data_IF_639947270526
#
_entry.id   IF_639947270526
#
_cell.length_a   1.000
_cell.length_b   1.000
_cell.length_c   1.000
_cell.angle_alpha   90.00
_cell.angle_beta   90.00
_cell.angle_gamma   90.00
#
_symmetry.space_group_name_H-M   'P 1'
#
loop_
_entity.id
_entity.type
_entity.pdbx_description
1 polymer ?
#
# COMPACT_ATOMS: atom_id res chain seq x y z
N UNK A 1 5.66 6.79 -12.65
CA UNK A 1 4.35 6.34 -13.02
C UNK A 1 3.51 7.44 -13.21
N UNK A 2 3.07 8.00 -14.01
CA UNK A 2 2.32 8.60 -14.87
C UNK A 2 0.47 8.47 -14.97
N UNK A 3 -0.07 8.87 -14.21
CA UNK A 3 -1.49 8.48 -14.14
C UNK A 3 -2.45 9.50 -14.68
N UNK A 4 -3.01 9.49 -15.82
CA UNK A 4 -4.57 10.13 -16.41
C UNK A 4 -6.27 9.63 -15.31
N UNK A 5 -6.41 10.43 -15.00
CA UNK A 5 -7.96 10.48 -14.47
C UNK A 5 -8.62 10.88 -15.10
N UNK A 6 -9.85 10.58 -15.67
CA UNK A 6 -11.06 10.94 -16.74
C UNK A 6 -11.91 10.87 -15.67
N UNK A 7 -12.28 11.70 -15.08
CA UNK A 7 -13.56 12.17 -14.02
C UNK A 7 -14.32 13.46 -14.58
N UNK A 8 -15.43 13.50 -13.68
CA UNK A 8 -16.10 14.21 -13.92
C UNK A 8 -15.88 15.01 -12.76
N UNK A 9 -15.63 14.57 -11.55
CA UNK A 9 -15.17 14.84 -9.79
C UNK A 9 -13.80 16.36 -9.74
N UNK A 10 -14.66 16.97 -9.47
CA UNK A 10 -13.98 18.60 -9.17
C UNK A 10 -13.30 18.44 -8.03
N UNK A 11 -13.18 17.47 -7.23
CA UNK A 11 -12.31 17.49 -6.02
C UNK A 11 -11.05 17.04 -6.29
N UNK A 12 -10.85 16.38 -7.47
CA UNK A 12 -9.43 15.60 -7.29
C UNK A 12 -8.78 16.81 -8.21
N UNK A 13 -7.88 17.23 -7.65
CA UNK A 13 -6.47 18.23 -8.24
C UNK A 13 -5.22 17.52 -9.07
N UNK A 14 -5.06 17.32 -10.16
CA UNK A 14 -3.49 17.66 -10.98
C UNK A 14 -2.48 17.77 -10.16
N UNK A 15 -1.68 16.52 -9.61
CA UNK A 15 -0.32 16.60 -9.22
C UNK A 15 0.61 16.59 -10.86
N UNK A 16 2.38 16.46 -9.87
CA UNK A 16 3.28 15.88 -10.92
C UNK A 16 2.75 14.59 -11.46
N UNK A 17 2.67 14.05 -10.98
CA UNK A 17 2.11 12.18 -11.30
C UNK A 17 0.90 12.08 -11.66
N UNK A 18 -0.28 13.05 -11.17
CA UNK A 18 -1.76 12.81 -11.40
C UNK A 18 -2.16 13.86 -12.61
N UNK A 19 -2.66 13.53 -13.53
CA UNK A 19 -3.09 14.81 -14.68
C UNK A 19 -5.20 14.46 -14.28
N UNK A 20 -5.43 14.95 -14.03
CA UNK A 20 -7.20 14.86 -13.79
C UNK A 20 -7.41 15.52 -15.52
N UNK A 21 -8.15 14.87 -16.38
CA UNK A 21 -9.00 15.44 -17.28
C UNK A 21 -10.38 15.33 -17.39
N UNK A 22 -11.07 15.78 -18.03
CA UNK A 22 -12.25 15.71 -18.54
C UNK A 22 -12.59 15.15 -19.63
N UNK A 23 -14.14 14.07 -19.37
CA UNK A 23 -14.39 12.94 -20.17
C UNK A 23 -14.72 13.39 -21.94
N UNK A 24 -14.82 14.91 -21.98
CA UNK A 24 -14.92 15.33 -23.15
C UNK A 24 -13.62 15.68 -24.09
N UNK A 25 -12.35 15.82 -23.33
CA UNK A 25 -11.12 16.07 -24.01
C UNK A 25 -9.89 15.15 -23.06
N UNK A 26 -9.87 13.89 -23.03
CA UNK A 26 -8.84 13.28 -22.34
C UNK A 26 -7.51 13.78 -23.38
N UNK A 27 -6.41 12.99 -22.71
CA UNK A 27 -5.77 12.91 -23.74
C UNK A 27 -4.79 11.67 -23.76
N UNK A 28 -4.22 11.31 -24.76
CA UNK A 28 -3.68 10.32 -25.34
C UNK A 28 -3.14 9.04 -24.67
N UNK A 29 -3.75 8.08 -24.65
CA UNK A 29 -3.95 7.33 -23.51
C UNK A 29 -2.50 6.41 -23.23
N UNK A 30 -2.26 6.43 -24.70
CA UNK A 30 -0.37 6.02 -24.46
C UNK A 30 0.61 7.22 -24.09
N UNK A 31 0.39 8.39 -23.53
CA UNK A 31 1.20 9.09 -22.95
C UNK A 31 1.30 8.94 -21.63
N UNK A 32 0.72 7.82 -21.28
CA UNK A 32 0.58 7.47 -19.04
C UNK A 32 1.07 6.22 -19.11
N UNK A 33 1.37 6.22 -17.98
CA UNK A 33 1.78 4.41 -17.81
C UNK A 33 -0.02 3.93 -17.36
N UNK A 34 -0.61 4.31 -16.86
CA UNK A 34 -2.10 4.46 -16.09
C UNK A 34 -2.61 5.24 -16.62
N UNK A 35 -4.49 4.74 -17.15
CA UNK A 35 -5.86 5.64 -17.56
C UNK A 35 -6.70 4.95 -16.72
N UNK A 36 -7.04 6.17 -15.95
CA UNK A 36 -8.50 5.55 -15.28
C UNK A 36 -9.91 6.52 -15.57
N UNK A 37 -10.29 5.31 -16.13
CA UNK A 37 -11.87 5.73 -16.17
C UNK A 37 -12.85 5.67 -15.35
N UNK A 38 -13.15 6.75 -14.66
CA UNK A 38 -14.33 6.92 -13.80
C UNK A 38 -15.91 6.78 -14.55
N UNK A 39 -16.33 5.77 -13.93
CA UNK A 39 -18.13 5.39 -14.16
C UNK A 39 -18.43 6.04 -13.25
N UNK A 40 -18.32 6.20 -11.75
CA UNK A 40 -18.94 6.40 -11.01
C UNK A 40 -19.30 7.88 -10.56
N UNK A 41 -18.96 9.22 -11.29
CA UNK A 41 -19.07 10.01 -11.00
C UNK A 41 -20.57 10.63 -11.54
N UNK A 42 -21.04 11.32 -10.55
CA UNK A 42 -22.65 11.89 -10.58
C UNK A 42 -23.32 12.31 -12.73
N UNK A 43 -22.59 13.23 -13.24
CA UNK A 43 -22.62 13.18 -14.78
C UNK A 43 -22.49 12.53 -15.79
N UNK A 44 -22.11 11.13 -15.17
CA UNK A 44 -22.45 10.39 -16.33
C UNK A 44 -23.76 9.51 -16.32
N UNK A 45 -24.44 9.87 -15.11
CA UNK A 45 -25.93 9.24 -14.45
C UNK A 45 -27.25 10.18 -14.85
N UNK A 46 -27.46 10.87 -16.01
CA UNK A 46 -27.82 11.99 -16.05
C UNK A 46 -28.47 11.74 -17.56
N UNK A 47 -29.34 12.00 -18.00
CA UNK A 47 -30.40 12.12 -19.32
C UNK A 47 -31.02 13.21 -19.21
N UNK A 48 -31.16 13.90 -20.69
CA UNK A 48 -32.26 15.15 -20.87
C UNK A 48 -33.75 14.38 -21.54
N UNK A 49 -33.71 13.44 -22.12
CA UNK A 49 -34.69 12.44 -22.41
C UNK A 49 -35.22 11.37 -21.10
N UNK A 50 -36.07 11.22 -21.72
CA UNK A 50 -37.44 10.23 -20.58
C UNK A 50 -36.99 8.57 -20.82
N UNK A 51 -35.71 8.43 -21.53
CA UNK A 51 -35.34 7.03 -21.67
C UNK A 51 -34.92 6.65 -20.85
N UNK A 52 -35.19 5.86 -19.65
CA UNK A 52 -34.09 4.82 -18.85
C UNK A 52 -33.05 4.34 -19.55
N UNK A 53 -31.64 4.51 -18.32
CA UNK A 53 -30.61 3.75 -19.51
C UNK A 53 -29.59 4.52 -20.33
N UNK A 54 -30.07 5.83 -20.60
CA UNK A 54 -29.37 6.69 -21.27
C UNK A 54 -28.44 7.53 -20.75
N UNK A 55 -27.55 8.12 -21.66
CA UNK A 55 -26.56 9.32 -20.87
C UNK A 55 -26.49 10.47 -21.98
N UNK A 56 -26.39 11.98 -21.46
CA UNK A 56 -26.06 12.79 -22.65
C UNK A 56 -24.22 12.67 -22.65
N UNK A 57 -23.83 11.89 -21.94
CA UNK A 57 -22.21 11.93 -22.14
C UNK A 57 -21.48 10.87 -23.34
N UNK A 58 -22.93 9.86 -23.76
CA UNK A 58 -23.08 8.86 -24.48
C UNK A 58 -21.90 8.67 -25.56
N UNK A 59 -22.03 9.98 -26.29
CA UNK A 59 -20.39 10.32 -27.44
C UNK A 59 -19.16 10.81 -27.10
N UNK A 60 -18.92 11.23 -25.74
CA UNK A 60 -17.60 11.08 -24.78
C UNK A 60 -17.42 9.80 -24.75
N UNK A 61 -18.23 8.73 -24.42
CA UNK A 61 -17.90 7.59 -24.05
C UNK A 61 -17.65 6.74 -24.93
N UNK A 62 -18.15 6.94 -25.85
CA UNK A 62 -17.80 6.14 -27.10
C UNK A 62 -16.89 6.75 -28.15
N UNK A 63 -16.00 7.88 -27.54
CA UNK A 63 -15.07 8.11 -27.68
C UNK A 63 -13.90 7.45 -27.10
N UNK A 64 -13.73 7.66 -26.13
CA UNK A 64 -13.18 6.92 -24.56
C UNK A 64 -12.52 5.30 -25.44
N UNK A 65 -14.07 4.75 -25.23
CA UNK A 65 -14.41 3.28 -25.89
C UNK A 65 -12.68 3.22 -27.11
N UNK A 66 -13.23 4.08 -28.38
CA UNK A 66 -12.06 4.22 -29.51
C UNK A 66 -10.60 4.27 -28.92
N UNK A 67 -10.78 5.14 -28.54
CA UNK A 67 -9.03 5.79 -27.68
C UNK A 67 -8.68 4.50 -27.20
N UNK A 68 -9.71 3.52 -25.88
CA UNK A 68 -8.49 2.32 -25.72
C UNK A 68 -8.42 1.39 -26.57
N UNK A 69 -9.51 0.91 -27.51
CA UNK A 69 -9.05 0.13 -28.43
C UNK A 69 -8.40 0.53 -29.45
N UNK A 70 -7.56 1.80 -29.37
CA UNK A 70 -6.22 2.57 -30.22
C UNK A 70 -4.91 2.07 -28.97
N UNK A 71 -5.42 2.14 -27.83
CA UNK A 71 -3.72 1.76 -26.51
C UNK A 71 -3.28 0.72 -27.03
N UNK A 72 -1.48 0.58 -26.85
CA UNK A 72 -0.47 -0.36 -27.35
C UNK A 72 -0.24 -0.36 -25.66
N UNK A 73 0.18 0.23 -25.14
CA UNK A 73 1.31 0.52 -24.21
C UNK A 73 0.10 0.47 -22.26
N UNK A 74 -0.53 1.60 -22.57
CA UNK A 74 -1.11 1.91 -21.05
C UNK A 74 -2.07 0.65 -20.64
N UNK A 75 -1.54 0.56 -19.18
CA UNK A 75 -2.92 -0.41 -18.56
C UNK A 75 -3.97 0.85 -18.14
N UNK A 76 -5.32 0.21 -18.50
CA UNK A 76 -7.05 0.92 -18.33
C UNK A 76 -7.46 0.21 -17.11
N UNK A 77 -8.00 1.19 -15.97
CA UNK A 77 -8.52 0.91 -14.98
C UNK A 77 -10.01 1.66 -15.00
N UNK A 78 -11.19 0.93 -15.26
CA UNK A 78 -12.35 1.08 -15.08
C UNK A 78 -12.50 1.35 -13.62
N UNK A 79 -13.24 2.28 -12.92
CA UNK A 79 -14.32 1.99 -11.89
C UNK A 79 -15.54 2.02 -12.18
N UNK A 80 -16.53 1.19 -11.44
CA UNK A 80 -17.67 1.10 -12.19
C UNK A 80 -18.32 2.14 -11.21
N UNK A 81 -19.81 2.34 -11.61
CA UNK A 81 -20.52 3.22 -10.41
C UNK A 81 -20.78 2.82 -8.92
N UNK A 82 -21.25 3.57 -8.48
CA UNK A 82 -21.38 3.18 -7.08
C UNK A 82 -23.50 3.64 -7.13
N UNK A 83 -24.21 3.08 -6.22
CA UNK A 83 -25.16 2.97 -5.96
C UNK A 83 -25.65 4.92 -5.69
N UNK A 84 -26.36 5.36 -6.36
CA UNK A 84 -26.47 6.46 -6.64
C UNK A 84 -28.15 7.32 -7.25
N UNK A 85 -28.25 8.19 -7.58
CA UNK A 85 -29.44 8.80 -7.90
C UNK A 85 -28.87 8.98 -10.20
N UNK A 86 -29.65 8.22 -10.51
CA UNK A 86 -30.16 8.83 -11.79
C UNK A 86 -30.76 9.53 -11.96
N UNK A 87 -30.40 10.66 -12.78
CA UNK A 87 -31.53 11.61 -13.09
C UNK A 87 -32.05 11.75 -14.61
N UNK A 88 -33.51 11.74 -14.81
CA UNK A 88 -33.80 11.77 -16.41
C UNK A 88 -35.25 12.49 -16.63
N UNK A 89 -35.50 12.95 -17.61
CA UNK A 89 -36.38 13.87 -18.29
C UNK A 89 -36.14 15.28 -17.76
N UNK A 90 -35.38 16.20 -18.51
CA UNK A 90 -35.09 17.51 -17.97
C UNK A 90 -36.52 18.04 -18.72
N UNK A 91 -36.70 19.21 -18.10
CA UNK A 91 -37.96 20.48 -18.06
C UNK A 91 -37.64 21.29 -17.70
N UNK A 92 -37.47 22.36 -18.26
CA UNK A 92 -36.94 23.62 -18.15
C UNK A 92 -36.12 23.71 -17.06
N UNK A 93 -34.67 22.99 -17.51
CA UNK A 93 -33.28 22.79 -16.78
C UNK A 93 -33.52 22.38 -15.30
N UNK A 94 -34.73 21.39 -15.29
CA UNK A 94 -34.32 20.78 -13.84
C UNK A 94 -34.72 19.28 -14.78
N UNK A 95 -34.16 18.05 -14.00
CA UNK A 95 -34.37 16.71 -13.98
C UNK A 95 -36.00 16.20 -12.88
N UNK A 96 -37.29 16.06 -13.64
CA UNK A 96 -38.29 16.06 -12.97
C UNK A 96 -38.60 14.23 -12.72
N UNK A 97 -37.48 13.30 -13.21
CA UNK A 97 -37.29 11.51 -12.76
C UNK A 97 -36.20 11.51 -12.30
N UNK A 98 -36.55 10.76 -11.41
CA UNK A 98 -35.15 10.11 -10.43
C UNK A 98 -35.36 8.40 -10.10
N UNK A 99 -34.59 7.72 -10.55
CA UNK A 99 -34.52 6.37 -10.92
C UNK A 99 -32.52 6.36 -9.68
N UNK A 100 -32.76 5.10 -8.79
CA UNK A 100 -31.82 3.89 -8.34
C UNK A 100 -30.53 3.88 -9.39
N UNK A 101 -29.24 4.08 -9.51
CA UNK A 101 -28.35 3.25 -9.86
C UNK A 101 -28.32 1.73 -10.34
N UNK A 102 -28.90 1.49 -9.15
CA UNK A 102 -29.11 -0.39 -8.81
C UNK A 102 -29.85 -0.86 -9.30
N UNK A 103 -31.55 -0.03 -9.61
CA UNK A 103 -32.50 -0.59 -10.12
C UNK A 103 -32.26 -0.61 -11.84
N UNK A 104 -31.36 0.26 -12.28
CA UNK A 104 -30.78 0.62 -13.29
C UNK A 104 -29.66 -0.86 -14.09
N UNK A 105 -28.70 -1.31 -13.37
CA UNK A 105 -27.88 -1.81 -13.41
C UNK A 105 -28.40 -3.35 -13.45
N UNK A 106 -29.33 -3.59 -12.32
CA UNK A 106 -30.01 -4.64 -12.43
C UNK A 106 -31.09 -5.18 -13.26
N UNK A 107 -31.67 -4.13 -14.14
CA UNK A 107 -32.48 -3.97 -15.14
C UNK A 107 -32.19 -4.73 -16.14
N UNK A 108 -32.97 -5.91 -16.97
CA UNK A 108 -32.97 -6.82 -17.99
C UNK A 108 -32.93 -5.37 -19.49
N UNK A 109 -33.59 -4.33 -19.00
CA UNK A 109 -33.77 -3.25 -19.65
C UNK A 109 -32.08 -2.58 -19.54
N UNK A 110 -31.05 -2.98 -20.13
CA UNK A 110 -30.04 -2.76 -20.54
C UNK A 110 -29.67 -1.01 -20.22
N UNK A 111 -28.41 -0.12 -19.20
CA UNK A 111 -27.82 0.80 -19.86
C UNK A 111 -26.78 0.51 -20.61
N UNK A 112 -27.61 0.83 -22.33
CA UNK A 112 -26.44 0.22 -23.07
C UNK A 112 -25.60 1.82 -22.99
N UNK A 113 -25.72 2.72 -23.14
CA UNK A 113 -24.80 4.06 -23.22
C UNK A 113 -23.61 3.64 -23.03
N UNK A 114 -23.39 3.55 -21.07
CA UNK A 114 -22.15 3.54 -20.49
C UNK A 114 -21.37 2.05 -21.25
N UNK A 115 -21.56 1.31 -21.70
CA UNK A 115 -20.98 0.20 -21.92
C UNK A 115 -20.46 0.67 -23.31
N UNK A 116 -20.40 1.69 -24.14
CA UNK A 116 -19.61 2.42 -25.20
C UNK A 116 -18.30 2.43 -25.03
N UNK A 117 -17.71 3.16 -23.92
CA UNK A 117 -15.98 3.34 -22.91
C UNK A 117 -15.53 1.77 -23.11
N UNK A 118 -16.94 0.42 -23.25
CA UNK A 118 -15.57 -1.10 -23.29
C UNK A 118 -15.26 -1.04 -24.66
N UNK A 119 -13.86 -1.55 -24.57
CA UNK A 119 -13.17 -1.87 -25.52
C UNK A 119 -14.16 -3.09 -26.64
N UNK A 120 -14.74 -4.18 -25.75
CA UNK A 120 -15.09 -5.16 -25.93
C UNK A 120 -16.52 -5.85 -25.65
N UNK A 121 -16.81 -6.10 -26.29
CA UNK A 121 -18.59 -6.30 -25.52
C UNK A 121 -18.84 -7.69 -24.78
N UNK A 122 -17.96 -8.12 -24.49
CA UNK A 122 -17.95 -9.21 -23.85
C UNK A 122 -16.97 -8.87 -22.47
N UNK A 123 -17.03 -7.65 -22.31
CA UNK A 123 -16.70 -7.07 -20.76
C UNK A 123 -17.43 -7.62 -19.50
N UNK A 124 -17.18 -7.76 -18.65
CA UNK A 124 -17.41 -8.41 -17.30
C UNK A 124 -18.77 -7.20 -17.02
N UNK A 125 -19.89 -6.92 -17.77
CA UNK A 125 -21.08 -5.86 -17.25
C UNK A 125 -21.65 -5.97 -16.46
N UNK A 126 -21.68 -7.57 -15.63
CA UNK A 126 -22.97 -8.35 -15.17
C UNK A 126 -22.36 -8.02 -13.66
N UNK A 127 -23.06 -6.50 -13.43
CA UNK A 127 -22.78 -6.40 -11.36
C UNK A 127 -24.39 -6.94 -10.71
N UNK A 128 -23.66 -7.24 -9.71
CA UNK A 128 -25.33 -7.66 -8.72
C UNK A 128 -24.79 -6.41 -7.36
N UNK A 129 -26.03 -6.03 -7.37
CA UNK A 129 -26.16 -5.01 -6.25
C UNK A 129 -25.96 -5.70 -4.60
N UNK A 130 -25.15 -5.63 -3.98
CA UNK A 130 -24.60 -6.39 -2.53
C UNK A 130 -23.74 -5.89 -2.30
N UNK A 131 -23.54 -4.72 -1.45
CA UNK A 131 -22.92 -3.90 -0.85
C UNK A 131 -21.96 -4.58 0.15
N UNK A 132 -20.09 -4.40 -0.20
CA UNK A 132 -19.29 -4.80 0.28
C UNK A 132 -18.18 -4.31 0.91
N UNK A 133 -17.12 -4.96 1.30
CA UNK A 133 -15.98 -3.30 1.87
C UNK A 133 -14.38 -5.12 1.61
N UNK A 134 -13.68 -4.31 1.06
CA UNK A 134 -12.42 -4.77 0.41
C UNK A 134 -11.36 -3.91 1.07
N UNK A 135 -10.44 -4.78 1.82
CA UNK A 135 -9.42 -3.90 2.76
C UNK A 135 -8.15 -4.80 1.56
N UNK A 136 -7.60 -3.54 1.00
CA UNK A 136 -6.32 -3.41 0.28
C UNK A 136 -5.46 -3.28 0.66
N UNK A 137 -4.04 -3.40 1.16
CA UNK A 137 -3.03 -3.21 1.94
C UNK A 137 -3.41 -2.50 3.09
N UNK A 138 -3.47 -1.29 3.40
CA UNK A 138 -4.12 -0.67 5.58
C UNK A 138 -5.26 -0.14 4.89
N UNK A 139 -5.54 0.24 3.82
CA UNK A 139 -7.19 0.97 3.23
C UNK A 139 -8.07 0.19 2.89
N UNK A 140 -9.55 0.44 3.59
CA UNK A 140 -10.91 -0.38 3.40
C UNK A 140 -11.43 0.20 2.28
N UNK A 141 -11.55 -0.16 1.04
CA UNK A 141 -12.63 0.50 0.13
C UNK A 141 -13.94 -0.31 0.02
N UNK A 142 -15.57 0.32 0.22
CA UNK A 142 -16.21 0.63 -0.34
C UNK A 142 -16.84 -0.02 -1.64
N UNK A 143 -17.99 -1.03 -1.77
CA UNK A 143 -18.12 -1.27 -3.27
C UNK A 143 -19.57 -1.25 -3.18
N UNK A 144 -20.31 -0.66 -3.59
CA UNK A 144 -21.98 -0.80 -3.54
C UNK A 144 -22.96 -2.05 -4.74
N UNK A 145 -21.41 -2.58 -5.32
CA UNK A 145 -21.64 -3.71 -6.70
C UNK A 145 -20.47 -4.96 -6.79
N UNK A 146 -20.70 -6.00 -6.96
CA UNK A 146 -19.73 -6.56 -7.07
C UNK A 146 -20.20 -7.72 -8.34
N UNK A 147 -18.84 -8.27 -8.99
CA UNK A 147 -19.19 -9.16 -10.24
C UNK A 147 -19.62 -10.06 -10.30
N UNK A 148 -20.95 -10.33 -11.07
CA UNK A 148 -21.18 -11.68 -11.55
C UNK A 148 -20.40 -11.85 -12.18
N UNK A 149 -19.50 -13.33 -12.22
CA UNK A 149 -18.17 -13.65 -13.57
C UNK A 149 -18.86 -14.39 -14.66
N UNK A 150 -18.23 -13.76 -15.51
CA UNK A 150 -18.31 -14.07 -16.79
C UNK A 150 -17.05 -14.32 -17.48
N UNK A 151 -16.33 -13.51 -17.11
CA UNK A 151 -14.07 -13.49 -17.83
C UNK A 151 -13.63 -12.70 -16.86
N UNK A 152 -12.35 -13.16 -17.10
CA UNK A 152 -11.05 -12.58 -16.51
C UNK A 152 -10.57 -12.97 -15.13
N UNK A 153 -9.29 -12.46 -15.13
CA UNK A 153 -8.43 -13.24 -13.97
C UNK A 153 -8.93 -12.20 -12.49
N UNK A 154 -9.64 -12.92 -11.65
CA UNK A 154 -9.60 -12.25 -10.04
C UNK A 154 -8.40 -11.47 -9.83
N UNK A 155 -8.39 -10.12 -9.79
CA UNK A 155 -7.65 -9.52 -8.22
C UNK A 155 -7.72 -9.40 -7.07
N UNK A 156 -8.67 -9.05 -6.75
CA UNK A 156 -9.05 -9.40 -5.24
C UNK A 156 -11.00 -9.58 -5.00
N UNK A 157 -10.96 -9.57 -4.00
CA UNK A 157 -12.40 -10.10 -3.52
C UNK A 157 -12.68 -9.51 -2.46
N UNK A 158 -14.43 -9.42 -1.65
CA UNK A 158 -14.56 -8.58 -0.31
C UNK A 158 -14.13 -9.15 0.45
N UNK A 159 -13.94 -8.88 1.54
CA UNK A 159 -13.08 -9.82 3.13
C UNK A 159 -14.21 -10.46 3.76
N UNK A 160 -15.12 -10.41 3.68
CA UNK A 160 -15.66 -11.47 4.64
C UNK A 160 -17.15 -12.13 3.47
N UNK A 161 -17.04 -12.19 2.25
CA UNK A 161 -18.48 -12.71 1.21
C UNK A 161 -17.91 -13.03 0.33
N UNK A 162 -16.65 -13.31 0.59
CA UNK A 162 -15.46 -13.49 -0.98
C UNK A 162 -16.09 -13.26 -1.89
N UNK A 163 -16.69 -12.17 -2.56
CA UNK A 163 -17.38 -11.31 -3.34
C UNK A 163 -16.19 -10.46 -4.50
N UNK A 164 -16.50 -11.14 -6.11
CA UNK A 164 -15.33 -10.39 -6.47
C UNK A 164 -15.75 -8.22 -6.79
N UNK A 165 -14.62 -7.92 -6.71
CA UNK A 165 -14.65 -6.61 -6.23
C UNK A 165 -13.63 -6.26 -7.76
N UNK A 166 -12.57 -6.88 -7.89
CA UNK A 166 -11.63 -6.97 -9.11
C UNK A 166 -10.97 -7.56 -10.19
N UNK A 167 -11.05 -7.54 -11.57
CA UNK A 167 -11.20 -8.33 -12.67
C UNK A 167 -9.81 -7.80 -13.35
N UNK A 168 -9.33 -8.67 -14.17
CA UNK A 168 -7.72 -8.68 -15.22
C UNK A 168 -8.55 -9.07 -16.14
N UNK A 169 -9.29 -8.10 -17.18
CA UNK A 169 -9.65 -8.79 -18.18
C UNK A 169 -8.83 -9.61 -19.76
N UNK A 170 -8.24 -8.49 -19.89
CA UNK A 170 -7.21 -8.12 -21.31
C UNK A 170 -5.71 -7.81 -20.98
N UNK A 171 -5.24 -8.46 -19.75
CA UNK A 171 -3.88 -8.10 -19.63
C UNK A 171 -3.91 -6.39 -19.45
N UNK A 172 -4.13 -5.83 -19.59
CA UNK A 172 -3.78 -4.39 -19.65
C UNK A 172 -5.00 -4.19 -19.34
N UNK A 173 -5.94 -4.33 -19.42
CA UNK A 173 -7.44 -3.84 -18.51
C UNK A 173 -8.08 -4.11 -17.59
N UNK A 174 -8.47 -3.53 -16.08
CA UNK A 174 -8.64 -3.34 -15.05
C UNK A 174 -10.14 -2.88 -14.73
N UNK A 175 -11.08 -3.78 -14.75
CA UNK A 175 -12.05 -3.40 -14.49
C UNK A 175 -12.19 -3.72 -12.47
N UNK A 176 -12.52 -2.40 -11.86
CA UNK A 176 -13.07 -2.65 -10.13
C UNK A 176 -14.54 -1.50 -9.82
N UNK A 177 -15.25 -2.30 -8.47
CA UNK A 177 -16.23 -1.58 -8.36
C UNK A 177 -16.19 -0.95 -7.28
N UNK A 178 -14.62 -0.80 -6.66
CA UNK A 178 -14.28 -0.36 -5.71
C UNK A 178 -14.05 1.07 -5.79
N UNK A 179 -14.49 2.22 -4.83
CA UNK A 179 -14.93 3.05 -5.12
C UNK A 179 -13.65 3.70 -4.42
N UNK A 180 -12.55 4.15 -5.42
CA UNK A 180 -11.39 4.46 -5.40
C UNK A 180 -11.33 5.43 -5.72
N UNK A 181 -12.00 6.37 -6.05
CA UNK A 181 -11.39 7.84 -6.78
C UNK A 181 -11.79 8.87 -5.74
N UNK A 182 -11.76 8.23 -4.41
CA UNK A 182 -12.27 9.48 -3.95
C UNK A 182 -10.68 10.37 -2.93
N UNK A 183 -9.56 9.87 -2.87
CA UNK A 183 -8.86 10.94 -2.60
C UNK A 183 -7.66 10.07 -3.57
N UNK A 184 -6.47 11.08 -3.41
CA UNK A 184 -5.15 10.80 -3.72
C UNK A 184 -4.79 9.44 -3.56
N UNK A 185 -4.50 9.50 -2.12
CA UNK A 185 -3.90 8.38 -1.37
C UNK A 185 -4.46 7.12 -1.40
N UNK A 186 -6.08 7.21 -1.31
CA UNK A 186 -6.70 6.01 -1.86
C UNK A 186 -6.21 5.55 -3.30
N UNK A 187 -6.51 6.62 -4.05
CA UNK A 187 -6.37 5.78 -5.34
C UNK A 187 -5.22 5.26 -5.70
N UNK A 188 -3.89 5.85 -5.09
CA UNK A 188 -2.36 5.14 -5.11
C UNK A 188 -2.17 4.06 -4.32
N UNK A 189 -2.46 4.40 -2.93
CA UNK A 189 -2.19 3.06 -2.29
C UNK A 189 -3.28 1.88 -2.87
N UNK A 190 -4.42 2.10 -3.78
CA UNK A 190 -5.07 0.68 -4.65
C UNK A 190 -3.90 0.23 -5.63
N UNK A 191 -3.62 1.18 -6.43
CA UNK A 191 -2.88 1.47 -7.95
C UNK A 191 -1.41 0.62 -7.49
N UNK A 192 -1.02 0.93 -6.66
CA UNK A 192 0.27 0.52 -5.90
C UNK A 192 0.04 -1.12 -5.21
N UNK A 193 -0.93 -1.28 -5.14
CA UNK A 193 -1.35 -2.87 -4.04
C UNK A 193 -1.62 -3.45 -5.38
N UNK A 194 -2.50 -3.19 -6.53
CA UNK A 194 -3.15 -4.30 -7.48
C UNK A 194 -1.79 -4.04 -8.74
N UNK A 195 -0.98 -3.05 -8.90
CA UNK A 195 -0.01 -3.49 -9.93
C UNK A 195 1.85 -3.67 -9.29
N UNK A 196 1.51 -3.49 -8.10
CA UNK A 196 2.78 -4.10 -6.78
C UNK A 196 3.60 -4.62 -7.01
N UNK A 197 3.02 -5.81 -8.13
CA UNK A 197 4.05 -6.31 -9.00
C UNK A 197 4.96 -5.13 -10.11
N UNK A 198 5.77 -4.06 -9.44
CA UNK A 198 7.27 -4.25 -9.67
C UNK A 198 7.83 -5.42 -9.04
N UNK A 199 8.22 -6.30 -10.10
CA UNK A 199 8.97 -7.17 -9.71
C UNK A 199 10.37 -6.44 -9.85
N UNK A 200 10.83 -6.31 -8.31
CA UNK A 200 12.05 -6.74 -8.22
C UNK A 200 12.51 -7.41 -9.01
N UNK A 201 12.97 -6.93 -10.38
CA UNK A 201 13.48 -8.48 -10.77
C UNK A 201 14.36 -9.10 -9.99
N UNK A 202 14.31 -10.13 -9.12
CA UNK A 202 15.22 -10.74 -8.55
C UNK A 202 16.48 -10.95 -9.45
N UNK A 203 17.36 -10.36 -8.23
CA UNK A 203 18.56 -9.64 -8.54
C UNK A 203 19.49 -10.83 -9.02
N UNK A 204 19.91 -10.94 -10.40
CA UNK A 204 19.92 -12.30 -11.18
C UNK A 204 21.37 -12.29 -10.24
N UNK A 205 21.80 -13.55 -10.04
CA UNK A 205 22.45 -13.99 -9.04
C UNK A 205 24.04 -13.40 -9.77
N UNK A 206 24.09 -13.39 -10.49
CA UNK A 206 25.20 -13.32 -11.45
C UNK A 206 25.86 -11.02 -11.67
N UNK A 207 24.71 -10.76 -10.82
CA UNK A 207 24.83 -9.05 -11.00
C UNK A 207 25.69 -8.99 -10.11
N UNK A 208 25.39 -9.13 -8.88
CA UNK A 208 26.12 -9.46 -7.57
C UNK A 208 27.73 -9.58 -8.26
N UNK A 209 28.30 -10.50 -9.11
CA UNK A 209 29.60 -10.89 -9.37
C UNK A 209 29.97 -9.40 -10.59
N UNK A 210 28.94 -8.51 -11.03
CA UNK A 210 29.95 -7.92 -11.62
C UNK A 210 30.44 -6.70 -11.31
N UNK A 211 31.63 -6.48 -10.60
CA UNK A 211 32.09 -4.80 -10.28
C UNK A 211 31.58 -3.77 -11.75
N UNK A 212 31.28 -2.43 -11.03
CA UNK A 212 31.17 -1.55 -11.73
C UNK A 212 31.53 -0.42 -10.79
N UNK A 213 31.71 0.88 -11.56
CA UNK A 213 32.22 2.04 -10.94
C UNK A 213 32.82 2.13 -10.12
N UNK A 214 32.90 2.30 -8.92
CA UNK A 214 33.66 2.62 -7.56
C UNK A 214 33.66 1.02 -7.00
N UNK A 215 32.68 0.44 -6.73
CA UNK A 215 32.32 -0.85 -6.35
C UNK A 215 33.67 -1.41 -5.57
N UNK A 216 34.55 -1.57 -6.02
CA UNK A 216 36.11 -2.09 -5.06
C UNK A 216 36.30 -1.09 -4.37
N UNK A 217 36.49 -0.15 -4.72
CA UNK A 217 36.53 1.19 -3.87
C UNK A 217 35.70 1.21 -2.84
N UNK A 218 34.35 0.92 -2.60
CA UNK A 218 33.32 0.61 -1.29
C UNK A 218 33.25 -0.39 -0.85
N UNK A 219 33.45 -1.75 -1.69
CA UNK A 219 33.94 -2.77 -1.11
C UNK A 219 35.12 -2.93 -0.14
N UNK A 220 36.11 -1.97 -0.41
CA UNK A 220 37.41 -1.75 0.96
C UNK A 220 37.02 -0.91 1.61
N UNK A 221 36.05 -0.07 1.88
CA UNK A 221 35.78 0.71 2.77
C UNK A 221 35.01 -0.26 3.82
N UNK A 222 34.13 -0.71 2.87
CA UNK A 222 33.39 -1.45 4.06
C UNK A 222 34.00 -3.08 4.73
N UNK A 223 34.95 -3.08 4.12
CA UNK A 223 35.34 -4.48 4.97
C UNK A 223 36.56 -3.69 5.98
N UNK A 224 37.04 -2.58 5.86
CA UNK A 224 38.01 -1.73 6.80
C UNK A 224 36.95 -1.50 7.96
N UNK A 225 35.96 -0.64 7.37
CA UNK A 225 34.40 -0.19 8.36
C UNK A 225 34.51 -1.46 9.46
N UNK A 226 33.90 -2.89 8.86
CA UNK A 226 33.98 -3.76 9.52
C UNK A 226 35.25 -4.26 10.90
N UNK A 227 35.80 -4.44 10.18
CA UNK A 227 37.57 -4.32 11.35
C UNK A 227 37.08 -3.40 12.07
N UNK A 228 36.99 -1.77 12.14
CA UNK A 228 36.74 -0.86 13.44
C UNK A 228 35.84 -1.30 14.25
N UNK A 229 34.63 -1.93 13.36
CA UNK A 229 33.12 -1.73 14.31
C UNK A 229 34.09 -3.03 15.39
N UNK A 230 34.09 -4.56 14.89
CA UNK A 230 34.57 -5.33 15.25
C UNK A 230 35.66 -4.92 16.67
N UNK A 231 36.69 -4.46 16.28
CA UNK A 231 37.84 -3.59 17.34
C UNK A 231 36.95 -3.02 18.61
N UNK A 232 36.15 -2.05 18.33
CA UNK A 232 35.44 -1.08 19.05
C UNK A 232 34.29 -1.73 20.09
N UNK A 233 33.90 -2.83 19.46
CA UNK A 233 33.20 -3.98 20.16
C UNK A 233 34.10 -4.71 21.25
N UNK A 234 34.95 -5.01 20.94
CA UNK A 234 35.80 -5.43 22.03
C UNK A 234 36.52 -4.67 22.67
N UNK A 235 36.23 -3.90 22.27
CA UNK A 235 37.01 -2.30 23.46
C UNK A 235 35.83 -2.40 24.45
N UNK A 236 34.67 -2.35 23.85
CA UNK A 236 33.28 -2.11 24.74
C UNK A 236 33.48 -3.31 25.65
N UNK A 237 33.41 -4.59 25.58
CA UNK A 237 33.17 -5.94 26.07
C UNK A 237 34.25 -5.28 27.31
N UNK A 238 35.72 -5.05 26.68
CA UNK A 238 36.53 -4.86 27.85
C UNK A 238 36.36 -3.95 28.88
N UNK A 239 35.87 -2.62 28.32
CA UNK A 239 35.37 -1.91 29.41
C UNK A 239 34.33 -2.44 30.20
N UNK A 240 33.36 -2.72 30.09
CA UNK A 240 31.93 -3.42 30.27
C UNK A 240 33.23 -4.16 31.74
N UNK A 241 33.36 -5.64 31.34
CA UNK A 241 34.00 -6.40 32.55
C UNK A 241 35.29 -5.42 33.66
N UNK A 242 35.52 -4.56 32.91
CA UNK A 242 36.21 -4.01 33.91
C UNK A 242 34.85 -3.14 34.78
N UNK A 243 34.15 -2.19 34.01
CA UNK A 243 33.14 -1.53 35.02
C UNK A 243 32.25 -2.96 35.96
N UNK A 244 32.36 -4.16 35.94
CA UNK A 244 31.68 -4.95 36.29
C UNK A 244 32.64 -5.24 37.80
N UNK A 245 33.82 -5.35 37.18
CA UNK A 245 34.98 -5.74 38.55
C UNK A 245 34.74 -5.07 39.28
N UNK A 246 34.91 -3.14 39.17
CA UNK A 246 34.74 -2.34 39.79
C UNK A 246 33.53 -1.81 40.62
N UNK A 247 32.04 -2.52 40.37
CA UNK A 247 31.00 -2.79 40.39
C UNK A 247 31.22 -3.44 41.88
N UNK A 248 31.89 -4.80 41.66
CA UNK A 248 31.93 -5.71 42.66
C UNK A 248 32.72 -5.04 44.13
N UNK A 249 33.51 -4.03 43.55
CA UNK A 249 34.49 -3.86 44.88
C UNK A 249 33.90 -2.70 45.06
N UNK A 250 32.83 -2.29 44.56
CA UNK A 250 31.81 -0.87 45.17
C UNK A 250 30.83 -1.27 46.23
N UNK A 251 30.49 -2.62 45.91
CA UNK A 251 29.68 -3.67 47.06
C UNK A 251 30.03 -3.35 48.31
N UNK A 252 31.47 -3.63 48.49
CA UNK A 252 32.17 -3.19 50.18
C UNK A 252 31.12 -2.07 50.83
N UNK A 253 30.57 -1.30 50.10
CA UNK A 253 29.63 0.14 50.51
C UNK A 253 28.04 -0.35 51.16
N UNK A 254 27.78 -1.84 50.24
CA UNK A 254 26.34 -1.49 51.01
C UNK A 254 25.99 -3.50 51.12
N UNK A 255 26.96 -4.28 50.85
CA UNK A 255 26.57 -5.11 50.92
C UNK A 255 27.70 -5.57 52.75
N UNK A 256 26.74 -6.62 53.05
CA UNK A 256 26.73 -6.98 54.35
C UNK A 256 27.02 -8.90 54.84
N UNK A 257 27.66 -9.35 55.76
CA UNK A 257 28.28 -10.67 55.67
C UNK A 257 29.19 -11.45 55.27
N UNK A 258 28.67 -12.45 54.52
CA UNK A 258 29.54 -13.44 54.10
C UNK A 258 29.71 -12.84 52.46
N UNK A 259 29.29 -12.29 51.76
CA UNK A 259 29.48 -11.51 50.39
C UNK A 259 30.13 -10.35 50.83
N UNK A 260 30.13 -9.41 51.81
CA UNK A 260 31.17 -8.72 52.14
C UNK A 260 32.80 -9.13 52.47
N UNK A 261 32.84 -10.47 53.22
CA UNK A 261 34.20 -10.82 53.44
C UNK A 261 35.03 -11.33 52.54
N UNK A 262 34.06 -11.86 51.17
CA UNK A 262 34.48 -12.34 49.93
C UNK A 262 35.75 -11.16 49.44
N UNK A 263 34.80 -9.92 49.17
CA UNK A 263 35.07 -8.76 48.36
C UNK A 263 36.37 -8.12 49.03
N UNK A 264 36.37 -8.49 50.51
CA UNK A 264 37.40 -7.66 51.28
C UNK A 264 38.78 -8.53 51.18
N UNK A 265 38.53 -9.57 51.31
CA UNK A 265 39.67 -10.74 51.07
C UNK A 265 40.58 -10.01 50.00
N UNK A 266 39.45 -10.72 48.79
CA UNK A 266 40.01 -10.23 47.17
C UNK A 266 40.98 -8.73 47.68
N UNK A 267 40.26 -7.91 47.79
CA UNK A 267 41.14 -6.17 48.26
C UNK A 267 42.40 -6.69 48.66
N UNK A 268 42.06 -7.06 49.92
CA UNK A 268 43.71 -7.27 51.05
C UNK A 268 44.33 -8.28 50.20
N UNK A 269 44.32 -9.09 49.63
CA UNK A 269 44.93 -10.11 48.89
C UNK A 269 46.18 -9.12 47.54
N UNK A 270 45.29 -8.40 46.76
CA UNK A 270 45.70 -7.48 45.86
C UNK A 270 46.43 -6.69 46.44
N UNK A 271 46.21 -5.64 47.76
CA UNK A 271 47.10 -4.72 48.41
C UNK A 271 48.44 -5.37 48.59
N UNK A 272 48.05 -6.31 49.45
CA UNK A 272 49.48 -7.03 49.95
C UNK A 272 50.10 -8.12 49.26
N UNK A 273 49.62 -8.33 48.04
CA UNK A 273 50.18 -9.41 47.20
C UNK A 273 50.78 -10.62 47.86
N UNK A 274 49.84 -11.12 48.75
CA UNK A 274 49.71 -12.76 49.37
C UNK A 274 48.40 -13.08 49.36
N UNK A 275 48.29 -14.56 49.49
CA UNK A 275 47.39 -15.41 49.84
C UNK A 275 46.91 -15.50 51.17
N UNK A 276 45.78 -15.45 51.12
CA UNK A 276 44.25 -15.04 52.81
C UNK A 276 43.76 -16.64 52.39
N UNK A 277 44.08 -17.61 51.43
CA UNK A 277 43.33 -18.62 51.75
C UNK A 277 43.44 -19.30 52.79
N UNK A 278 44.35 -19.50 53.06
CA UNK A 278 45.00 -20.16 54.88
C UNK A 278 44.28 -19.54 55.88
N UNK A 279 43.63 -18.25 55.81
CA UNK A 279 43.49 -17.03 57.05
C UNK A 279 41.49 -17.12 57.26
N UNK A 280 41.17 -17.46 58.26
CA UNK A 280 40.46 -17.76 59.17
C UNK A 280 39.77 -17.02 60.43
N UNK A 281 39.04 -16.09 59.90
CA UNK A 281 38.37 -14.76 60.84
C UNK A 281 37.52 -15.91 62.18
N UNK A 282 38.23 -15.54 63.57
CA UNK A 282 37.40 -16.11 64.71
C UNK A 282 36.43 -15.13 65.20
N UNK A 283 35.82 -14.29 64.41
CA UNK A 283 34.94 -13.32 64.38
C UNK A 283 34.92 -12.98 66.33
N UNK A 284 35.98 -12.67 66.40
CA UNK A 284 36.20 -12.30 67.56
C UNK A 284 36.06 -10.48 67.91
N UNK A 285 35.01 -10.14 68.31
CA UNK A 285 34.72 -8.87 68.59
C UNK A 285 35.51 -7.43 68.96
N UNK A 286 36.12 -6.37 69.15
CA UNK A 286 37.05 -5.64 70.09
C UNK A 286 36.07 -4.90 70.72
N UNK A 287 34.98 -5.05 70.08
CA UNK A 287 33.40 -4.20 71.43
C UNK A 287 32.80 -5.38 71.93
N UNK A 288 32.50 -5.44 72.96
CA UNK A 288 31.49 -5.80 74.25
C UNK A 288 30.04 -5.52 73.81
N UNK A 289 29.29 -6.19 72.84
CA UNK A 289 27.80 -5.88 72.81
C UNK A 289 27.26 -5.18 73.99
#
# INVERSE_FOLDING_TARGET
MKIQLITGNKEMKSTDNLIVSDLSRPMAMDDFDIDIIDLSFADIWKYEGSTIGKTNKYKDLQAIGQMVRGTKKARIFYVYPQDGKYLFHMNKGIYTDVENIKNILNSTTCVEDYKECFPYRDAPINVIFEPTKTTIGKITYSADFHFAIQFGEIVTKSDTSEKITTLNCYGNIYFTTLNICRSYDELINYIDSILGDNKTCDIPDWINNINFGDDEEQNEIIKDSIIQIETSKGKIERAKEKLEENLRYKSILYTNGDELVEVVYDILEKILDCNLAGFEDRKIEDFPL
#
